data_IF_754285872816
#
_entry.id   IF_754285872816
#
_cell.length_a   1.000
_cell.length_b   1.000
_cell.length_c   1.000
_cell.angle_alpha   90.00
_cell.angle_beta   90.00
_cell.angle_gamma   90.00
#
_symmetry.space_group_name_H-M   'P 1'
#
loop_
_entity.id
_entity.type
_entity.pdbx_description
1 polymer ?
#
# COMPACT_ATOMS: atom_id res chain seq x y z
N UNK A 1 17.36 4.02 -0.37
CA UNK A 1 16.40 2.37 -0.14
C UNK A 1 16.00 1.90 -1.43
N UNK A 2 14.34 2.32 -1.64
CA UNK A 2 13.77 2.17 -2.72
C UNK A 2 14.13 2.44 -3.91
N UNK A 3 14.56 3.76 -4.00
CA UNK A 3 15.38 3.67 -5.54
C UNK A 3 16.86 2.91 -5.68
N UNK A 4 17.21 2.68 -4.90
CA UNK A 4 18.60 1.86 -4.82
C UNK A 4 18.83 0.36 -4.34
N UNK A 5 18.22 -0.35 -4.30
CA UNK A 5 17.84 -2.03 -3.67
C UNK A 5 16.52 -2.06 -5.39
N UNK A 6 17.46 -3.55 -6.38
CA UNK A 6 16.43 -3.80 -7.27
C UNK A 6 16.66 -4.61 -7.47
N UNK A 7 17.40 -5.68 -6.54
CA UNK A 7 17.30 -7.68 -6.47
C UNK A 7 15.60 -7.45 -5.99
N UNK A 8 15.25 -8.18 -7.28
CA UNK A 8 13.82 -8.65 -6.82
C UNK A 8 14.01 -9.88 -6.20
N UNK A 9 12.17 -10.12 -5.24
CA UNK A 9 12.33 -11.14 -4.02
C UNK A 9 13.10 -12.54 -4.30
N UNK A 10 12.91 -13.15 -5.59
CA UNK A 10 13.17 -14.09 -5.55
C UNK A 10 15.11 -14.30 -5.57
N UNK A 11 15.33 -12.81 -5.25
CA UNK A 11 17.54 -12.97 -5.91
C UNK A 11 17.50 -12.25 -4.18
N UNK A 12 16.98 -11.25 -3.68
CA UNK A 12 17.23 -10.76 -2.63
C UNK A 12 15.83 -10.77 -1.24
N UNK A 13 16.13 -11.80 -0.69
CA UNK A 13 15.09 -12.16 0.44
C UNK A 13 14.43 -11.23 0.94
N UNK A 14 12.60 -11.12 1.25
CA UNK A 14 12.03 -9.93 2.16
C UNK A 14 12.37 -9.48 3.74
N UNK A 15 12.73 -8.95 4.10
CA UNK A 15 13.93 -7.78 4.15
C UNK A 15 12.95 -7.14 5.48
N UNK A 16 13.31 -6.80 7.01
CA UNK A 16 12.69 -6.01 7.52
C UNK A 16 12.26 -4.12 6.64
N UNK A 17 13.40 -3.90 6.12
CA UNK A 17 12.78 -2.66 5.41
C UNK A 17 12.28 -2.53 4.51
N UNK A 18 11.59 -4.10 3.54
CA UNK A 18 10.78 -3.90 2.65
C UNK A 18 9.38 -4.00 3.08
N UNK A 19 9.07 -4.79 5.03
CA UNK A 19 8.24 -4.37 5.34
C UNK A 19 8.09 -3.04 6.08
N UNK A 20 8.80 -2.07 6.39
CA UNK A 20 8.79 -0.81 6.73
C UNK A 20 8.08 -0.25 5.41
N UNK A 21 8.40 -0.44 4.34
CA UNK A 21 8.21 0.26 3.20
C UNK A 21 6.74 0.16 2.74
N UNK A 22 6.04 -1.12 2.54
CA UNK A 22 4.67 -1.98 2.53
C UNK A 22 3.88 -1.09 3.90
N UNK A 23 5.15 -1.14 5.08
CA UNK A 23 3.72 -1.08 6.02
C UNK A 23 3.57 0.51 6.14
N UNK A 24 3.99 1.69 5.33
CA UNK A 24 3.95 2.94 5.10
C UNK A 24 3.16 3.09 4.02
N UNK A 25 2.89 2.24 2.76
CA UNK A 25 2.25 2.35 1.93
C UNK A 25 0.95 1.59 2.53
N UNK A 26 0.91 0.63 3.57
CA UNK A 26 -0.62 0.67 3.80
C UNK A 26 -1.24 2.12 4.49
N UNK A 27 -1.19 3.23 4.81
CA UNK A 27 -1.45 4.41 4.79
C UNK A 27 -2.04 5.02 4.14
N UNK A 28 -1.98 4.58 2.57
CA UNK A 28 -2.46 5.18 1.61
C UNK A 28 -4.11 4.91 1.01
N UNK A 29 -5.30 5.87 0.86
CA UNK A 29 -6.30 5.63 0.89
C UNK A 29 -6.68 4.56 -0.83
N UNK A 30 -6.64 3.34 -0.66
CA UNK A 30 -7.23 2.74 -2.06
C UNK A 30 -8.52 2.62 -2.12
N UNK A 31 -9.30 2.94 -1.66
CA UNK A 31 -10.74 3.01 -2.24
C UNK A 31 -10.85 3.64 -3.77
N UNK A 32 -11.10 2.71 -4.34
CA UNK A 32 -11.52 2.60 -5.61
C UNK A 32 -10.33 2.52 -6.48
N UNK A 33 -9.17 1.99 -6.21
CA UNK A 33 -8.30 1.90 -6.70
C UNK A 33 -7.64 0.81 -6.46
N UNK A 34 -7.85 -0.33 -5.58
CA UNK A 34 -7.64 -1.30 -5.22
C UNK A 34 -8.73 -2.39 -4.29
N UNK A 35 -9.00 -3.48 -5.14
CA UNK A 35 -10.11 -4.29 -4.96
C UNK A 35 -10.04 -4.92 -3.73
N UNK A 36 -11.47 -4.62 -2.70
CA UNK A 36 -12.09 -4.88 -1.91
C UNK A 36 -11.86 -6.70 -1.90
N UNK A 37 -12.02 -7.82 -0.81
CA UNK A 37 -12.40 -9.28 -1.13
C UNK A 37 -13.77 -9.71 -1.55
N UNK A 38 -14.70 -8.49 -1.61
CA UNK A 38 -16.06 -8.55 -1.87
C UNK A 38 -16.11 -8.28 -3.45
N UNK A 39 -14.97 -7.63 -4.02
CA UNK A 39 -15.23 -7.47 -4.98
C UNK A 39 -14.78 -7.81 -6.39
N UNK A 40 -14.47 -9.67 -6.15
CA UNK A 40 -13.62 -10.61 -6.90
C UNK A 40 -12.99 -10.04 -7.67
N UNK A 41 -12.38 -9.17 -7.82
CA UNK A 41 -11.66 -8.35 -8.97
C UNK A 41 -10.03 -9.41 -9.14
N UNK A 42 -9.79 -8.71 -10.34
CA UNK A 42 -8.27 -8.96 -10.63
C UNK A 42 -7.47 -7.52 -9.22
N UNK A 43 -6.35 -8.18 -8.69
CA UNK A 43 -5.54 -7.47 -8.03
C UNK A 43 -4.35 -6.40 -9.26
N UNK A 44 -4.03 -5.47 -8.70
CA UNK A 44 -3.71 -4.10 -9.17
C UNK A 44 -2.02 -4.12 -9.17
N UNK A 45 -1.28 -3.82 -10.21
CA UNK A 45 0.30 -3.21 -9.61
C UNK A 45 0.60 -2.43 -8.92
N UNK A 46 1.85 -1.80 -8.43
CA UNK A 46 1.93 -1.00 -7.52
C UNK A 46 2.46 0.16 -8.50
N UNK A 47 2.98 -0.31 -10.27
CA UNK A 47 3.12 0.57 -11.23
C UNK A 47 2.52 0.99 -11.76
N UNK A 48 0.71 -0.06 -11.88
CA UNK A 48 -0.34 0.45 -12.23
C UNK A 48 -0.75 1.43 -11.71
N UNK A 49 -0.91 1.48 -10.20
CA UNK A 49 -1.17 2.56 -9.21
C UNK A 49 -0.77 3.86 -9.61
N UNK A 50 0.78 3.59 -9.61
CA UNK A 50 2.06 5.22 -9.48
C UNK A 50 1.61 5.67 -11.00
N UNK A 51 1.48 5.07 -12.24
CA UNK A 51 0.93 5.26 -13.07
C UNK A 51 -0.45 6.12 -13.48
N UNK A 52 -1.06 5.52 -12.63
CA UNK A 52 -2.75 6.31 -12.95
C UNK A 52 -2.79 7.74 -12.64
N UNK A 53 -3.41 8.08 -14.14
CA UNK A 53 -4.06 9.82 -14.25
C UNK A 53 -4.56 9.98 -12.89
N UNK A 54 -4.91 11.42 -12.18
CA UNK A 54 -5.42 11.84 -11.16
C UNK A 54 -5.84 10.78 -9.81
N UNK A 55 -4.31 10.27 -9.17
CA UNK A 55 -4.48 9.81 -8.14
C UNK A 55 -4.41 10.32 -6.57
N UNK A 56 -5.03 11.71 -6.96
CA UNK A 56 -4.70 12.60 -5.28
C UNK A 56 -5.92 11.68 -4.57
N UNK A 57 -6.43 10.74 -4.68
CA UNK A 57 -7.43 10.23 -3.54
C UNK A 57 -6.76 9.44 -2.91
N UNK A 58 -5.29 9.06 -3.14
CA UNK A 58 -4.87 7.74 -2.82
C UNK A 58 -3.88 8.57 -1.41
N UNK A 59 -4.09 10.09 -1.52
CA UNK A 59 -3.35 10.74 -0.54
C UNK A 59 -4.21 11.19 0.32
N UNK A 60 -5.46 11.47 0.32
CA UNK A 60 -6.67 11.78 1.10
C UNK A 60 -6.60 11.24 2.29
N UNK A 61 -6.01 12.37 3.13
CA UNK A 61 -6.20 12.17 4.79
C UNK A 61 -4.90 11.34 4.96
N UNK A 62 -4.09 11.38 4.08
CA UNK A 62 -2.80 10.98 4.48
C UNK A 62 -1.63 12.00 5.16
N UNK A 63 -0.69 11.57 6.35
CA UNK A 63 0.01 12.11 7.24
C UNK A 63 1.01 12.54 5.79
N UNK A 64 1.85 13.34 4.92
CA UNK A 64 2.65 13.80 4.43
C UNK A 64 2.61 13.54 3.72
N UNK A 65 1.26 13.93 2.63
CA UNK A 65 1.10 13.23 1.14
C UNK A 65 1.55 13.32 0.01
N UNK A 66 2.76 14.52 -0.09
CA UNK A 66 3.98 14.69 -0.60
C UNK A 66 4.98 13.67 -0.46
N UNK A 67 5.48 13.42 1.14
CA UNK A 67 6.41 12.45 0.74
C UNK A 67 5.87 10.87 0.46
N UNK A 68 4.20 11.17 0.81
CA UNK A 68 3.60 9.43 0.27
C UNK A 68 3.84 9.12 -1.19
N UNK A 69 3.44 10.39 -1.78
CA UNK A 69 3.14 10.60 -3.46
C UNK A 69 4.84 10.19 -3.91
N UNK A 70 5.85 11.15 -3.40
CA UNK A 70 7.38 10.16 -3.61
C UNK A 70 7.49 9.14 -3.33
N UNK A 71 7.19 8.21 -2.62
CA UNK A 71 7.31 7.13 -2.42
C UNK A 71 6.89 5.79 -2.91
N UNK A 72 5.33 6.36 -3.18
CA UNK A 72 4.40 5.58 -4.63
C UNK A 72 5.07 5.30 -6.07
N UNK A 73 5.75 6.49 -5.96
CA UNK A 73 6.35 6.98 -7.78
C UNK A 73 7.47 6.16 -7.19
N UNK A 74 8.47 6.29 -6.53
CA UNK A 74 9.46 5.42 -6.29
C UNK A 74 9.59 3.87 -6.40
N UNK A 75 8.49 3.41 -5.98
CA UNK A 75 7.79 1.86 -5.77
C UNK A 75 7.92 1.74 -6.93
N UNK A 76 6.68 2.35 -7.81
CA UNK A 76 6.57 2.31 -9.26
C UNK A 76 7.25 2.02 -10.22
N UNK A 77 8.72 2.72 -9.99
CA UNK A 77 9.83 2.65 -10.49
C UNK A 77 10.82 1.57 -9.94
N UNK A 78 10.54 1.13 -9.14
CA UNK A 78 11.54 0.28 -8.68
C UNK A 78 11.17 -0.96 -9.21
N UNK A 79 12.22 -1.56 -9.53
CA UNK A 79 12.22 -3.16 -10.66
C UNK A 79 11.87 -4.44 -8.79
N UNK A 80 12.23 -4.08 -7.80
CA UNK A 80 11.99 -4.70 -6.68
C UNK A 80 10.31 -4.76 -6.29
N UNK A 81 9.91 -3.53 -6.85
CA UNK A 81 8.92 -3.36 -5.85
C UNK A 81 7.34 -3.12 -6.88
N UNK A 82 8.16 -2.26 -8.01
CA UNK A 82 6.73 -2.64 -9.17
C UNK A 82 5.66 -2.95 -9.46
N UNK A 83 5.82 -4.63 -9.36
CA UNK A 83 5.32 -5.65 -9.79
C UNK A 83 4.46 -6.73 -8.81
N UNK A 84 4.18 -6.04 -7.12
CA UNK A 84 3.90 -6.36 -6.24
C UNK A 84 2.31 -6.05 -6.97
N UNK A 85 1.55 -6.86 -6.54
CA UNK A 85 -0.02 -6.62 -6.79
C UNK A 85 -0.30 -6.54 -5.21
N UNK A 86 -1.31 -5.94 -5.36
CA UNK A 86 -2.25 -5.16 -4.42
C UNK A 86 -3.63 -6.31 -4.66
N UNK A 87 -3.63 -6.48 -3.03
CA UNK A 87 -5.78 -7.05 -3.45
C UNK A 87 -6.23 -6.74 -2.11
N UNK A 88 -7.37 -7.26 -1.77
CA UNK A 88 -8.31 -7.05 -1.01
C UNK A 88 -8.22 -5.96 0.43
N UNK A 89 -7.94 -4.84 -0.22
CA UNK A 89 -8.23 -3.69 0.34
C UNK A 89 -8.96 -3.28 1.01
N UNK A 90 -9.13 -2.99 2.74
CA UNK A 90 -10.84 -2.81 3.28
C UNK A 90 -10.13 -1.71 4.45
N UNK A 91 -11.45 -1.02 4.39
CA UNK A 91 -10.74 0.44 5.09
C UNK A 91 -12.20 0.59 5.70
N UNK A 92 -12.34 0.41 7.18
CA UNK A 92 -13.68 0.31 8.00
C UNK A 92 -13.54 1.72 8.80
N UNK A 93 -13.97 2.68 8.94
CA UNK A 93 -14.66 3.94 9.77
C UNK A 93 -15.50 3.47 10.81
N UNK A 94 -16.01 3.28 12.00
CA UNK A 94 -17.21 3.32 12.89
C UNK A 94 -16.73 4.62 13.88
N UNK A 95 -17.08 5.18 13.34
CA UNK A 95 -17.52 6.94 14.12
C UNK A 95 -18.18 6.61 15.82
N UNK A 96 -19.31 6.10 15.35
CA UNK A 96 -20.35 5.39 16.53
C UNK A 96 -19.65 4.87 17.72
N UNK A 97 -18.78 3.78 17.78
CA UNK A 97 -17.55 3.11 18.56
C UNK A 97 -16.64 3.79 18.90
N UNK A 98 -16.11 4.73 17.76
CA UNK A 98 -14.92 5.01 17.88
C UNK A 98 -13.56 4.05 17.04
N UNK A 99 -14.27 3.13 16.04
CA UNK A 99 -13.07 2.31 15.63
C UNK A 99 -12.62 2.95 14.61
N UNK A 100 -11.45 2.14 14.07
CA UNK A 100 -10.29 2.34 12.49
C UNK A 100 -9.99 1.07 12.47
N UNK A 101 -10.28 0.79 11.41
CA UNK A 101 -9.56 -0.95 10.66
C UNK A 101 -9.66 -0.68 9.52
N UNK A 102 -7.93 -0.88 9.04
CA UNK A 102 -8.01 -0.84 7.58
C UNK A 102 -6.46 -1.58 7.26
N UNK A 103 -6.86 -2.67 6.38
CA UNK A 103 -5.74 -3.58 6.01
C UNK A 103 -5.98 -3.95 4.09
N UNK A 104 -4.81 -4.37 3.95
CA UNK A 104 -4.18 -4.27 2.55
C UNK A 104 -3.46 -5.62 2.21
N UNK A 105 -3.66 -6.48 1.34
CA UNK A 105 -2.59 -7.55 0.58
C UNK A 105 -1.63 -7.39 -0.55
N UNK A 106 -0.25 -7.42 0.01
CA UNK A 106 0.85 -7.04 -1.24
C UNK A 106 0.96 -8.79 -1.59
N UNK A 107 0.98 -9.33 -2.39
CA UNK A 107 1.35 -10.34 -3.20
C UNK A 107 2.82 -10.08 -4.04
N UNK A 108 3.72 -10.47 -3.52
CA UNK A 108 5.51 -10.20 -3.84
C UNK A 108 5.43 -11.44 -4.98
N UNK A 109 6.80 -11.28 -6.01
CA UNK A 109 6.73 -11.71 -7.02
C UNK A 109 7.40 -13.13 -6.94
N UNK A 110 7.88 -13.90 -5.65
CA UNK A 110 7.86 -14.81 -5.22
C UNK A 110 7.18 -15.68 -4.27
N UNK A 111 5.16 -15.27 -4.62
CA UNK A 111 4.29 -15.86 -3.62
C UNK A 111 4.07 -16.01 -2.57
N UNK A 112 4.68 -14.86 -2.06
CA UNK A 112 4.37 -14.70 -0.75
C UNK A 112 3.58 -13.61 -1.08
N UNK A 113 3.12 -13.97 0.29
CA UNK A 113 1.03 -12.92 0.35
C UNK A 113 1.68 -11.65 1.88
N UNK A 114 1.59 -10.71 2.10
CA UNK A 114 1.98 -9.87 3.02
C UNK A 114 1.05 -9.13 3.47
N UNK A 115 0.17 -8.92 4.35
CA UNK A 115 -0.56 -8.45 5.26
C UNK A 115 -0.54 -7.35 6.22
N UNK A 116 -0.64 -6.02 5.20
CA UNK A 116 -0.46 -5.03 6.40
C UNK A 116 -1.33 -4.44 6.50
N UNK A 117 -1.36 -3.95 7.75
CA UNK A 117 -2.88 -3.08 9.15
C UNK A 117 -2.23 -2.12 9.13
N UNK A 118 -2.73 -0.96 8.61
CA UNK A 118 -2.74 0.31 9.31
C UNK A 118 -2.86 0.68 10.75
N UNK A 119 -1.82 1.33 11.19
CA UNK A 119 -1.67 1.90 12.31
C UNK A 119 -3.04 2.76 12.50
N UNK A 120 -2.68 3.74 13.40
CA UNK A 120 -3.27 4.89 14.16
C UNK A 120 -2.85 6.23 13.11
N UNK A 121 -3.97 7.17 12.73
CA UNK A 121 -3.83 8.31 11.32
C UNK A 121 -3.95 9.23 12.32
N UNK A 122 -3.87 10.23 11.89
CA UNK A 122 -4.08 12.10 12.33
C UNK A 122 -5.31 11.86 12.85
N UNK A 123 -6.21 11.16 12.83
CA UNK A 123 -7.71 11.44 13.63
C UNK A 123 -7.29 11.70 15.27
N UNK A 124 -8.39 12.26 15.65
CA UNK A 124 -8.50 12.55 17.58
C UNK A 124 -8.90 11.40 17.94
N UNK A 125 -9.68 9.85 16.80
CA UNK A 125 -10.12 8.89 17.38
C UNK A 125 -8.79 8.07 17.11
N UNK A 126 -7.76 8.06 17.51
CA UNK A 126 -6.60 7.48 18.26
C UNK A 126 -7.13 6.42 18.10
N UNK A 127 -6.63 4.68 18.30
CA UNK A 127 -6.98 3.31 17.96
C UNK A 127 -7.22 3.38 20.15
#
# INVERSE_FOLDING_TARGET
YVEEEKYPFSIKIFSGVDSLVLSQLAYLNFDGFVPSITDRSDSVTIESIATKKNNEDLYRHTRASMLNKKLLFALGGSPRFRDIRINYYVNKLDYASEKQFSAVTFHLSDGVAYIAYRGTDSTFVGW
#
